data_IF_793691047078
#
_entry.id   IF_793691047078
#
_cell.length_a   1.000
_cell.length_b   1.000
_cell.length_c   1.000
_cell.angle_alpha   90.00
_cell.angle_beta   90.00
_cell.angle_gamma   90.00
#
_symmetry.space_group_name_H-M   'P 1'
#
loop_
_entity.id
_entity.type
_entity.pdbx_description
1 polymer ?
#
# COMPACT_ATOMS: atom_id res chain seq x y z
N UNK A 1 -11.41 15.44 -28.66
CA UNK A 1 -11.13 14.20 -28.55
C UNK A 1 -10.41 14.00 -29.09
N UNK A 2 -9.05 13.41 -28.85
CA UNK A 2 -7.92 12.87 -29.68
C UNK A 2 -7.98 11.54 -30.38
N UNK A 3 -8.75 11.44 -31.31
CA UNK A 3 -8.31 10.19 -32.41
C UNK A 3 -7.45 8.98 -32.10
N UNK A 4 -5.85 9.48 -31.98
CA UNK A 4 -4.97 9.13 -32.58
C UNK A 4 -4.72 8.26 -30.84
N UNK A 5 -5.12 8.63 -30.33
CA UNK A 5 -4.88 7.35 -28.77
C UNK A 5 -5.92 6.12 -28.90
N UNK A 6 -6.79 5.96 -29.75
CA UNK A 6 -7.99 5.18 -30.18
C UNK A 6 -6.82 3.51 -31.10
N UNK A 7 -6.44 3.95 -31.72
CA UNK A 7 -5.16 2.99 -32.25
C UNK A 7 -3.80 2.26 -32.30
N UNK A 8 -3.18 2.89 -31.08
CA UNK A 8 -2.41 1.99 -30.40
C UNK A 8 -2.68 0.83 -29.33
N UNK A 9 -1.89 -0.15 -29.97
CA UNK A 9 -2.07 -1.57 -28.84
C UNK A 9 -1.46 -1.96 -27.70
N UNK A 10 -0.72 -0.54 -27.23
CA UNK A 10 -0.13 -0.27 -26.24
C UNK A 10 -0.70 0.77 -24.86
N UNK A 11 -1.49 1.52 -25.46
CA UNK A 11 -2.80 2.14 -24.27
C UNK A 11 -2.98 1.64 -23.11
N UNK A 12 -1.80 1.37 -22.22
CA UNK A 12 -1.97 1.09 -20.77
C UNK A 12 -3.04 1.83 -20.29
N UNK A 13 -4.38 1.67 -20.31
CA UNK A 13 -5.51 2.66 -19.35
C UNK A 13 -5.14 3.50 -18.82
N UNK A 14 -5.55 4.64 -19.11
CA UNK A 14 -5.33 6.12 -18.36
C UNK A 14 -6.34 6.24 -17.39
N UNK A 15 -6.43 4.64 -16.32
CA UNK A 15 -7.77 4.82 -15.45
C UNK A 15 -7.61 5.84 -14.70
N UNK A 16 -8.51 6.73 -14.84
CA UNK A 16 -8.56 8.28 -14.38
C UNK A 16 -8.86 7.87 -13.16
N UNK A 17 -8.76 7.45 -12.19
CA UNK A 17 -8.40 6.85 -11.05
C UNK A 17 -8.83 8.25 -10.20
N UNK A 18 -10.01 8.57 -9.92
CA UNK A 18 -10.02 9.97 -8.48
C UNK A 18 -10.24 9.43 -7.35
N UNK A 19 -9.16 10.34 -6.65
CA UNK A 19 -9.00 9.84 -5.34
C UNK A 19 -10.54 10.46 -4.62
N UNK A 20 -11.23 9.77 -3.85
CA UNK A 20 -12.38 10.67 -3.11
C UNK A 20 -12.38 10.87 -1.63
N UNK A 21 -10.95 10.21 -1.18
CA UNK A 21 -10.78 10.41 0.19
C UNK A 21 -9.34 10.23 0.10
N UNK A 22 -8.34 10.41 1.41
CA UNK A 22 -7.16 10.01 2.35
C UNK A 22 -7.12 10.53 3.48
N UNK A 23 -6.84 9.36 4.50
CA UNK A 23 -6.67 9.56 5.73
C UNK A 23 -5.58 9.06 5.97
N UNK A 24 -4.61 9.74 6.70
CA UNK A 24 -3.42 9.60 7.01
C UNK A 24 -2.92 9.61 8.19
N UNK A 25 -2.45 9.16 9.49
CA UNK A 25 -2.23 9.29 10.92
C UNK A 25 -1.43 8.88 11.30
N UNK A 26 -0.48 9.13 11.65
CA UNK A 26 1.14 9.38 12.21
C UNK A 26 1.85 9.90 13.31
N UNK A 27 1.08 9.10 14.42
CA UNK A 27 1.29 9.59 15.72
C UNK A 27 3.01 9.52 15.49
N UNK A 28 3.66 10.43 16.28
CA UNK A 28 5.56 10.21 16.07
C UNK A 28 5.79 10.24 17.66
N UNK A 29 6.63 9.18 17.99
CA UNK A 29 7.37 8.96 19.43
C UNK A 29 8.72 8.37 19.45
N UNK A 30 9.24 9.56 19.76
CA UNK A 30 10.73 9.17 19.87
C UNK A 30 11.65 9.07 18.64
N UNK A 31 11.07 9.70 17.36
CA UNK A 31 11.47 9.56 16.20
C UNK A 31 11.23 8.29 15.45
N UNK A 32 9.77 7.64 15.65
CA UNK A 32 9.38 7.01 14.79
C UNK A 32 7.57 6.80 15.23
N UNK A 33 7.36 7.35 13.53
CA UNK A 33 5.93 7.01 12.98
C UNK A 33 5.35 5.99 13.05
N UNK A 34 4.17 5.62 13.36
CA UNK A 34 3.00 4.28 13.57
C UNK A 34 1.85 4.53 12.98
N UNK A 35 1.73 4.16 11.45
CA UNK A 35 1.15 4.46 10.70
C UNK A 35 -0.08 3.64 11.55
N UNK A 36 -1.14 4.39 12.27
CA UNK A 36 -2.39 4.25 13.00
C UNK A 36 -3.62 3.87 12.16
N UNK A 37 -3.50 5.27 11.48
CA UNK A 37 -4.72 4.88 9.89
C UNK A 37 -4.47 5.34 9.08
N UNK A 38 -4.38 4.89 7.91
CA UNK A 38 -4.13 4.74 6.36
C UNK A 38 -5.04 4.19 5.69
N UNK A 39 -5.84 5.11 4.68
CA UNK A 39 -6.53 4.91 4.04
C UNK A 39 -6.77 5.79 2.94
N UNK A 40 -6.69 5.24 1.75
CA UNK A 40 -6.92 5.74 0.04
C UNK A 40 -8.38 5.10 -0.41
N UNK A 41 -9.33 5.96 -0.43
CA UNK A 41 -10.15 5.23 -1.36
C UNK A 41 -10.10 6.12 -2.87
N UNK A 42 -10.65 5.56 -3.83
CA UNK A 42 -10.75 5.71 -4.68
C UNK A 42 -11.78 5.06 -5.73
N UNK A 43 -12.04 5.62 -6.77
CA UNK A 43 -13.10 5.58 -7.84
C UNK A 43 -13.50 3.74 -7.74
N UNK A 44 -12.22 3.82 -7.51
CA UNK A 44 -12.04 1.66 -8.42
C UNK A 44 -11.89 0.89 -6.97
N UNK A 45 -11.31 1.37 -5.48
CA UNK A 45 -10.84 0.89 -4.87
C UNK A 45 -10.73 1.36 -3.66
N UNK A 46 -9.96 0.76 -2.51
CA UNK A 46 -10.47 1.38 -0.94
C UNK A 46 -8.98 0.81 -0.65
N UNK A 47 -7.97 1.64 -0.61
CA UNK A 47 -6.62 0.87 0.26
C UNK A 47 -6.54 1.43 1.31
N UNK A 48 -6.48 0.08 2.54
CA UNK A 48 -5.81 0.06 3.63
C UNK A 48 -4.62 0.19 3.73
N UNK A 49 -3.57 0.63 5.35
CA UNK A 49 -2.45 0.32 5.16
C UNK A 49 -2.22 0.68 6.82
N UNK A 50 -0.72 0.22 7.21
CA UNK A 50 -0.31 -0.33 8.46
C UNK A 50 1.60 -0.06 8.64
N UNK A 51 2.05 0.08 9.67
CA UNK A 51 3.45 0.28 9.55
C UNK A 51 4.30 1.07 10.81
N UNK A 52 5.33 0.74 10.48
CA UNK A 52 5.94 1.85 10.83
C UNK A 52 7.49 2.85 10.19
N UNK A 53 7.70 4.06 10.40
CA UNK A 53 8.93 4.72 9.95
C UNK A 53 9.39 4.89 11.12
N UNK A 54 11.07 4.58 10.90
CA UNK A 54 11.98 5.19 11.56
C UNK A 54 12.76 5.81 10.99
N UNK A 55 12.12 7.33 11.96
CA UNK A 55 13.37 8.77 11.24
C UNK A 55 14.76 8.50 11.78
N UNK A 56 15.06 7.76 12.94
CA UNK A 56 16.50 8.05 13.53
C UNK A 56 17.43 7.07 12.25
N UNK A 57 16.48 5.85 11.98
CA UNK A 57 17.36 4.97 10.76
C UNK A 57 17.00 5.14 9.47
N UNK A 58 16.03 6.23 9.24
CA UNK A 58 15.56 6.67 7.88
C UNK A 58 15.44 4.67 7.24
N UNK A 59 14.47 4.24 7.99
CA UNK A 59 14.00 3.22 7.47
C UNK A 59 12.63 3.16 7.81
N UNK A 60 11.76 2.40 6.58
CA UNK A 60 9.86 2.00 6.88
C UNK A 60 9.63 0.84 6.74
N UNK A 61 8.90 0.31 7.29
CA UNK A 61 7.85 -1.09 6.74
C UNK A 61 6.38 -0.60 7.11
N UNK A 62 5.48 -0.63 5.99
CA UNK A 62 4.32 -0.37 5.67
C UNK A 62 3.79 -1.69 4.65
N UNK A 63 2.79 -2.03 5.38
CA UNK A 63 1.84 -2.95 4.43
C UNK A 63 0.45 -1.98 4.27
N UNK A 64 0.41 -2.47 3.01
CA UNK A 64 -0.80 -1.96 1.79
C UNK A 64 -1.65 -3.13 1.81
N UNK A 65 -2.77 -3.13 1.64
CA UNK A 65 -3.81 -3.79 1.64
C UNK A 65 -5.18 -3.38 0.07
N UNK A 66 -5.05 -3.50 -0.68
CA UNK A 66 -5.87 -2.98 -2.19
C UNK A 66 -7.27 -4.04 -1.58
N UNK A 67 -8.39 -3.27 -1.63
CA UNK A 67 -9.62 -4.07 -1.63
C UNK A 67 -10.67 -3.27 -2.82
N UNK A 68 -10.30 -3.50 -4.08
CA UNK A 68 -11.15 -3.44 -5.34
C UNK A 68 -12.91 -3.40 -4.92
N UNK A 69 -13.64 -2.52 -5.38
CA UNK A 69 -14.92 -2.14 -5.23
C UNK A 69 -15.81 -2.85 -6.09
N UNK A 70 -14.88 -3.03 -7.22
CA UNK A 70 -15.66 -4.01 -8.69
C UNK A 70 -14.89 -5.21 -8.68
N UNK A 71 -15.57 -6.58 -8.21
CA UNK A 71 -15.26 -7.86 -8.23
C UNK A 71 -14.32 -8.24 -9.86
N UNK A 72 -14.48 -7.36 -10.81
CA UNK A 72 -13.41 -7.61 -12.27
C UNK A 72 -12.05 -7.26 -12.16
N UNK A 73 -11.84 -6.43 -10.92
CA UNK A 73 -10.76 -5.86 -10.67
C UNK A 73 -9.81 -7.03 -9.69
N UNK A 74 -10.61 -8.41 -9.16
CA UNK A 74 -9.81 -8.69 -8.30
C UNK A 74 -8.09 -9.07 -8.32
N UNK A 75 -8.08 -9.07 -9.53
CA UNK A 75 -6.88 -9.34 -9.76
C UNK A 75 -5.40 -8.62 -9.47
N UNK A 76 -6.18 -7.20 -8.83
CA UNK A 76 -5.38 -6.61 -8.02
C UNK A 76 -5.65 -5.98 -6.75
N UNK A 77 -6.31 -7.26 -6.09
CA UNK A 77 -6.40 -7.39 -4.71
C UNK A 77 -5.12 -7.27 -3.72
N UNK A 78 -3.68 -7.58 -4.08
CA UNK A 78 -2.79 -8.48 -4.39
C UNK A 78 -2.07 -7.20 -3.07
N UNK A 79 -1.99 -7.24 -1.56
CA UNK A 79 -0.94 -6.53 -0.67
C UNK A 79 0.16 -6.63 -0.61
N UNK A 80 0.96 -5.27 -0.48
CA UNK A 80 2.08 -4.90 -0.75
C UNK A 80 2.98 -4.47 0.17
N UNK A 81 4.10 -4.77 0.63
CA UNK A 81 5.07 -4.52 1.79
C UNK A 81 5.53 -3.45 0.95
N UNK A 82 5.96 -2.20 1.41
CA UNK A 82 6.79 -1.11 1.20
C UNK A 82 7.65 -0.94 2.59
N UNK A 83 9.15 -1.32 2.04
CA UNK A 83 10.15 -1.49 3.45
C UNK A 83 11.19 -0.86 2.63
N UNK A 84 12.73 -0.77 3.92
CA UNK A 84 13.78 -0.26 3.20
C UNK A 84 13.84 0.79 3.99
N UNK A 85 15.32 1.93 3.50
CA UNK A 85 15.56 2.81 3.27
C UNK A 85 14.36 4.05 3.33
N UNK A 86 13.97 4.95 3.98
CA UNK A 86 13.49 5.67 3.14
C UNK A 86 13.36 6.42 1.52
N UNK A 87 14.40 6.93 1.54
CA UNK A 87 14.98 7.37 0.48
C UNK A 87 15.14 6.92 -0.99
N UNK A 88 14.99 5.14 -0.61
CA UNK A 88 14.98 4.29 -1.62
C UNK A 88 13.91 2.29 -1.22
N UNK A 89 13.04 3.04 -1.10
CA UNK A 89 12.41 1.77 -0.51
C UNK A 89 11.53 0.67 -1.48
N UNK A 90 11.63 -0.12 -1.20
CA UNK A 90 11.55 -1.49 -2.11
C UNK A 90 9.86 -1.74 -1.81
N UNK A 91 9.21 -2.08 -2.86
CA UNK A 91 7.86 -2.82 -2.48
C UNK A 91 7.93 -3.53 -3.18
N UNK A 92 7.30 -4.80 -2.57
CA UNK A 92 6.86 -6.02 -2.71
C UNK A 92 5.85 -6.58 -2.32
N UNK A 93 5.38 -7.31 -3.65
CA UNK A 93 4.02 -8.46 -3.29
C UNK A 93 4.10 -9.06 -2.62
N UNK A 94 3.15 -9.32 -1.49
CA UNK A 94 2.95 -10.30 -0.83
C UNK A 94 2.44 -11.82 -1.38
N UNK A 95 3.44 -12.07 -1.77
CA UNK A 95 2.51 -13.78 -2.83
C UNK A 95 2.91 -14.95 -1.55
N UNK A 96 3.58 -14.69 -0.08
CA UNK A 96 3.65 -15.68 0.84
C UNK A 96 2.57 -15.37 1.74
N UNK A 97 1.74 -16.07 2.38
CA UNK A 97 0.95 -15.41 3.86
C UNK A 97 1.52 -15.07 4.71
N UNK A 98 1.11 -13.88 5.24
CA UNK A 98 1.43 -12.91 6.35
C UNK A 98 2.00 -13.83 7.57
N UNK A 99 1.33 -15.35 7.30
CA UNK A 99 2.21 -16.20 8.64
C UNK A 99 3.85 -16.63 9.01
N UNK A 100 3.88 -16.45 8.02
CA UNK A 100 5.52 -16.75 7.61
C UNK A 100 6.74 -15.79 8.17
N UNK A 101 6.62 -14.42 8.34
CA UNK A 101 7.03 -13.27 8.93
C UNK A 101 6.80 -12.81 10.29
N UNK A 102 5.90 -13.38 10.73
CA UNK A 102 6.02 -12.74 12.31
C UNK A 102 6.74 -13.66 13.53
N UNK A 103 7.27 -12.56 14.10
CA UNK A 103 7.92 -13.43 15.30
C UNK A 103 6.73 -14.50 16.09
N UNK A 104 7.18 -15.58 16.31
CA UNK A 104 6.56 -16.63 17.03
C UNK A 104 6.10 -15.69 18.84
N UNK A 105 5.24 -15.95 19.05
CA UNK A 105 4.19 -15.25 20.35
C UNK A 105 5.16 -16.09 21.12
N UNK A 106 5.86 -15.18 22.11
CA UNK A 106 7.09 -15.48 23.01
C UNK A 106 5.83 -15.73 24.35
N UNK A 107 5.60 -17.29 24.53
CA UNK A 107 4.32 -17.70 25.47
C UNK A 107 5.42 -17.29 26.50
N UNK A 108 3.97 -16.60 27.47
CA UNK A 108 3.87 -15.74 28.57
C UNK A 108 4.32 -17.16 29.87
N UNK A 109 5.27 -17.72 30.21
CA UNK A 109 6.05 -18.00 30.99
C UNK A 109 5.44 -17.63 32.77
#
# INVERSE_FOLDING_TARGET
VDLVQQLMPWNVSKASTTVNCMVARFPIDRGVMRAERLLLDTTEMTMGGEGTINLGRETLNLRLVPKPKDPALFSLAVPVIVEGPIQNPNAVPIRKPWRSSLPAPRSAR
#
